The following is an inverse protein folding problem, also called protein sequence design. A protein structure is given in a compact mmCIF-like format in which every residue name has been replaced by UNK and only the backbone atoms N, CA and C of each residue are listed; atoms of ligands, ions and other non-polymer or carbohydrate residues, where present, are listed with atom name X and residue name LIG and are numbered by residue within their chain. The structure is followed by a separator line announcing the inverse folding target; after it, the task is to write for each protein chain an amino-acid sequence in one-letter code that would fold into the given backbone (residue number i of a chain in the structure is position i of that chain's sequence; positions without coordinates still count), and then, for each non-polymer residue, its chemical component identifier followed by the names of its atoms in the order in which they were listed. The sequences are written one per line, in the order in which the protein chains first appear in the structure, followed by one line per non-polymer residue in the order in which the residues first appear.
data_IF_210223355083
#
_entry.id   IF_210223355083
#
_cell.length_a   1.000
_cell.length_b   1.000
_cell.length_c   1.000
_cell.angle_alpha   90.00
_cell.angle_beta   90.00
_cell.angle_gamma   90.00
#
_symmetry.space_group_name_H-M   'P 1'
#
loop_
_entity.id
_entity.type
_entity.pdbx_description
1 polymer ?
#
# COMPACT_ATOMS: atom_id res chain seq x y z
N UNK A 1 26.36 50.05 6.10
CA UNK A 1 26.27 48.73 6.77
C UNK A 1 24.67 48.81 6.90
N UNK A 2 24.12 49.29 7.02
CA UNK A 2 22.21 48.45 7.35
C UNK A 2 21.57 48.04 5.89
N UNK A 3 22.19 48.47 4.95
CA UNK A 3 21.61 48.35 3.69
C UNK A 3 22.22 46.74 3.13
N UNK A 4 23.73 46.41 3.93
CA UNK A 4 24.11 44.84 3.50
C UNK A 4 23.67 43.95 4.68
N UNK A 5 23.92 44.28 5.41
CA UNK A 5 22.98 43.25 6.82
C UNK A 5 21.25 43.17 5.63
N UNK A 6 20.79 43.72 5.65
CA UNK A 6 19.18 43.53 5.31
C UNK A 6 19.33 42.96 3.72
N UNK A 7 20.41 43.04 3.03
CA UNK A 7 20.79 42.26 2.10
C UNK A 7 20.65 40.26 1.82
N UNK A 8 22.30 40.21 3.29
CA UNK A 8 22.29 39.16 3.71
C UNK A 8 21.12 38.48 4.46
N UNK A 9 20.55 39.26 5.15
CA UNK A 9 19.61 38.89 5.73
C UNK A 9 18.28 38.17 5.31
N UNK A 10 17.89 38.91 3.93
CA UNK A 10 17.04 38.76 2.93
C UNK A 10 17.30 37.33 2.30
N UNK A 11 18.48 36.86 1.68
CA UNK A 11 18.96 35.74 1.17
C UNK A 11 19.10 34.84 1.94
N UNK A 12 19.58 34.96 3.42
CA UNK A 12 19.72 33.69 4.47
C UNK A 12 18.13 33.10 4.32
N UNK A 13 16.99 34.18 4.59
CA UNK A 13 15.21 34.17 4.78
C UNK A 13 15.14 32.90 3.70
N UNK A 14 15.40 33.48 2.31
CA UNK A 14 14.70 33.05 1.30
C UNK A 14 15.49 31.55 0.84
N UNK A 15 16.85 31.15 1.11
CA UNK A 15 17.44 29.66 1.62
C UNK A 15 16.76 28.96 2.50
N UNK A 16 16.65 29.23 3.69
CA UNK A 16 15.53 28.73 4.51
C UNK A 16 14.22 28.12 3.95
N UNK A 17 13.78 28.88 3.77
CA UNK A 17 12.16 29.55 3.38
C UNK A 17 12.36 28.12 1.64
N UNK A 18 13.42 28.30 0.53
CA UNK A 18 13.56 27.30 -0.31
C UNK A 18 13.88 26.02 0.12
N UNK A 19 14.51 25.69 1.17
CA UNK A 19 15.15 24.36 1.87
C UNK A 19 13.83 23.46 2.49
N UNK A 20 13.39 24.61 3.31
CA UNK A 20 11.88 23.81 3.66
C UNK A 20 10.88 23.52 2.31
N UNK A 21 10.56 24.42 1.62
CA UNK A 21 9.52 23.96 0.52
C UNK A 21 10.41 22.80 -0.60
N UNK A 22 11.16 22.76 -0.61
CA UNK A 22 12.10 21.52 -1.23
C UNK A 22 12.13 20.20 -0.29
N UNK A 23 12.04 20.37 0.89
CA UNK A 23 11.78 19.52 1.60
C UNK A 23 10.00 19.02 1.81
N UNK A 24 9.18 19.74 2.22
CA UNK A 24 8.14 19.46 2.03
C UNK A 24 7.77 18.93 0.75
N UNK A 25 8.09 19.56 -0.42
CA UNK A 25 7.78 18.87 -1.59
C UNK A 25 8.55 17.55 -1.81
N UNK A 26 9.84 17.21 -1.57
CA UNK A 26 10.69 15.80 -1.51
C UNK A 26 9.67 15.02 -0.66
N UNK A 27 8.93 15.21 0.52
CA UNK A 27 8.79 14.58 1.69
C UNK A 27 6.88 13.98 1.16
N UNK A 28 6.30 15.14 0.38
CA UNK A 28 5.40 14.39 -0.15
C UNK A 28 5.79 14.07 -1.54
N UNK A 29 6.31 14.35 -2.23
CA UNK A 29 6.62 13.73 -3.30
C UNK A 29 7.38 12.06 -3.33
N UNK A 30 7.67 11.83 -2.12
CA UNK A 30 7.94 10.32 -2.08
C UNK A 30 6.95 9.89 -1.66
N UNK A 31 7.26 8.05 -3.04
CA UNK A 31 6.49 6.96 -2.85
C UNK A 31 5.91 6.69 -1.64
N UNK A 32 5.31 7.05 -0.76
CA UNK A 32 5.02 6.74 0.41
C UNK A 32 5.14 5.00 0.74
N UNK A 33 6.46 4.89 1.34
CA UNK A 33 6.90 3.56 2.07
C UNK A 33 5.63 2.12 1.77
N UNK A 34 5.98 2.09 -0.04
CA UNK A 34 5.44 0.93 -0.37
C UNK A 34 6.06 -0.80 0.23
N UNK A 35 7.85 -0.33 0.65
CA UNK A 35 8.31 -1.22 1.30
C UNK A 35 9.37 -1.01 2.22
N UNK A 36 8.53 -0.66 3.42
CA UNK A 36 9.25 -0.95 5.09
C UNK A 36 9.63 -2.14 5.04
N UNK A 37 10.71 -2.49 5.57
CA UNK A 37 11.47 -3.93 5.23
C UNK A 37 10.87 -4.18 6.75
N UNK A 38 10.26 -3.63 7.41
CA UNK A 38 9.87 -4.18 9.24
C UNK A 38 8.34 -4.64 9.29
N UNK A 39 7.67 -4.30 8.14
CA UNK A 39 6.45 -5.03 8.00
C UNK A 39 5.87 -6.31 6.98
N UNK A 40 7.00 -7.03 7.80
CA UNK A 40 7.05 -8.59 7.30
C UNK A 40 5.65 -9.11 7.52
N UNK A 41 5.43 -10.34 6.75
CA UNK A 41 4.34 -10.98 6.69
C UNK A 41 2.92 -11.05 6.94
N UNK A 42 2.59 -9.60 6.24
CA UNK A 42 1.33 -8.90 7.23
C UNK A 42 0.93 -7.81 5.51
N UNK A 43 0.10 -8.25 5.27
CA UNK A 43 -1.32 -7.11 4.63
C UNK A 43 -2.19 -6.58 5.46
N UNK A 44 -2.55 -5.60 6.04
CA UNK A 44 -3.69 -5.09 6.21
C UNK A 44 -4.88 -4.00 5.60
N UNK A 45 -5.45 -4.19 4.83
CA UNK A 45 -6.48 -4.45 3.25
C UNK A 45 -7.73 -3.83 3.40
N UNK A 46 -8.36 -3.26 2.62
CA UNK A 46 -10.12 -2.96 2.57
C UNK A 46 -10.40 -4.23 2.05
N UNK A 47 -10.98 -4.90 2.22
CA UNK A 47 -12.11 -5.67 1.18
C UNK A 47 -13.22 -4.64 0.52
N UNK A 48 -13.75 -5.73 -0.21
CA UNK A 48 -15.04 -4.86 -1.33
C UNK A 48 -15.82 -4.29 -0.62
N UNK A 49 -16.86 -5.21 0.64
CA UNK A 49 -17.42 -4.59 1.38
C UNK A 49 -17.29 -3.68 2.35
N UNK A 50 -16.33 -3.29 2.43
CA UNK A 50 -15.42 -1.85 3.22
C UNK A 50 -15.04 -1.97 4.09
N UNK A 51 -14.96 -3.74 4.79
CA UNK A 51 -14.48 -4.07 6.18
C UNK A 51 -12.92 -4.43 5.95
N UNK A 52 -12.48 -4.50 7.21
CA UNK A 52 -11.03 -4.18 6.91
C UNK A 52 -10.12 -5.46 7.78
N UNK A 53 -9.05 -6.18 6.85
CA UNK A 53 -9.15 -7.24 7.04
C UNK A 53 -7.87 -7.01 7.17
N UNK A 54 -6.34 -8.13 7.80
CA UNK A 54 -5.37 -8.55 7.78
C UNK A 54 -4.75 -9.61 7.01
N UNK A 55 -4.32 -9.80 6.13
CA UNK A 55 -3.80 -11.19 5.32
C UNK A 55 -2.79 -11.59 5.33
N UNK A 56 -1.99 -12.82 5.59
CA UNK A 56 -0.77 -13.35 4.90
C UNK A 56 -1.20 -14.74 4.06
N UNK A 57 0.23 -14.93 3.74
CA UNK A 57 0.14 -16.56 2.88
C UNK A 57 0.77 -17.53 3.64
N UNK A 58 -0.14 -18.59 3.85
CA UNK A 58 0.20 -19.63 4.17
C UNK A 58 -0.18 -21.12 3.43
N UNK A 59 0.64 -21.77 2.85
CA UNK A 59 0.31 -23.03 2.20
C UNK A 59 -0.33 -22.93 0.53
N UNK A 60 0.15 -21.26 0.03
CA UNK A 60 -0.45 -20.88 -0.76
C UNK A 60 -1.74 -20.40 -1.24
N UNK A 61 -2.46 -20.69 0.31
CA UNK A 61 -3.68 -19.50 0.27
C UNK A 61 -3.47 -18.53 1.31
N UNK A 62 -4.26 -17.72 1.08
CA UNK A 62 -4.24 -16.53 1.79
C UNK A 62 -5.11 -16.96 3.37
N UNK A 63 -5.12 -16.72 4.28
CA UNK A 63 -5.31 -16.35 5.75
C UNK A 63 -5.44 -15.25 5.93
N UNK A 64 -6.83 -15.16 6.68
CA UNK A 64 -7.33 -13.65 6.88
C UNK A 64 -7.50 -13.76 7.95
N UNK A 65 -7.73 -12.81 8.39
CA UNK A 65 -8.11 -11.78 9.98
C UNK A 65 -9.46 -10.41 9.94
N UNK A 66 -10.38 -10.65 9.92
CA UNK A 66 -10.86 -8.93 10.20
C UNK A 66 -10.38 -8.55 11.22
N UNK A 67 -10.14 -7.07 11.24
CA UNK A 67 -9.77 -6.02 12.23
C UNK A 67 -11.32 -6.31 13.23
N UNK A 68 -12.13 -6.48 13.28
CA UNK A 68 -13.52 -6.26 14.08
C UNK A 68 -13.76 -7.91 13.98
N UNK A 69 -14.30 -8.59 14.93
CA UNK A 69 -14.58 -9.86 15.26
C UNK A 69 -16.00 -9.62 15.31
N UNK A 70 -17.33 -9.95 14.64
CA UNK A 70 -18.47 -9.70 14.11
C UNK A 70 -19.06 -10.81 13.97
N UNK A 71 -19.61 -11.06 12.49
CA UNK A 71 -20.39 -11.88 11.56
C UNK A 71 -19.23 -12.24 10.48
N UNK A 72 -18.11 -12.06 10.76
CA UNK A 72 -16.67 -11.87 10.10
C UNK A 72 -15.78 -12.76 11.21
N UNK A 73 -15.29 -13.80 10.59
CA UNK A 73 -13.90 -14.94 11.65
C UNK A 73 -12.81 -14.98 10.56
N UNK A 74 -11.93 -15.50 11.52
CA UNK A 74 -10.81 -15.75 10.70
C UNK A 74 -10.70 -17.03 9.51
N UNK A 75 -10.01 -17.16 8.70
CA UNK A 75 -10.88 -18.47 7.66
C UNK A 75 -9.27 -17.80 6.72
N UNK A 76 -9.91 -19.20 5.90
CA UNK A 76 -8.08 -19.26 4.73
C UNK A 76 -9.14 -19.36 3.16
N UNK A 77 -8.70 -18.79 1.94
CA UNK A 77 -9.34 -18.92 1.22
C UNK A 77 -8.31 -19.21 -0.12
N UNK A 78 -8.43 -19.53 -0.97
CA UNK A 78 -7.63 -19.19 -2.47
C UNK A 78 -7.59 -18.29 -2.85
N UNK A 79 -8.37 -17.25 -2.75
CA UNK A 79 -8.85 -15.60 -3.36
C UNK A 79 -8.27 -15.09 -2.48
N UNK A 80 -7.95 -13.45 -2.45
CA UNK A 80 -8.06 -12.56 -1.50
C UNK A 80 -8.75 -11.63 -2.27
N UNK A 81 -9.65 -11.00 -1.77
CA UNK A 81 -10.75 -9.78 -2.63
C UNK A 81 -10.39 -8.54 -2.07
N UNK A 82 -10.06 -7.25 -2.44
CA UNK A 82 -9.54 -6.17 -2.28
C UNK A 82 -9.44 -4.88 -3.10
N UNK A 83 -9.31 -3.60 -2.38
CA UNK A 83 -9.41 -2.43 -3.24
C UNK A 83 -7.99 -2.12 -3.72
N UNK A 84 -7.86 -1.88 -5.44
CA UNK A 84 -6.45 -1.64 -5.59
C UNK A 84 -6.16 -0.09 -5.50
N UNK A 85 -5.34 0.37 -6.20
CA UNK A 85 -4.62 2.06 -5.82
C UNK A 85 -5.41 2.70 -6.75
N UNK A 86 -6.53 2.05 -7.61
CA UNK A 86 -7.17 2.86 -8.45
C UNK A 86 -8.42 3.13 -7.55
N UNK A 87 -8.79 2.45 -6.03
CA UNK A 87 -9.87 2.49 -5.57
C UNK A 87 -11.14 1.72 -6.41
N UNK A 88 -10.65 0.28 -7.38
CA UNK A 88 -11.64 -0.46 -8.21
C UNK A 88 -11.55 -2.16 -7.31
N UNK A 89 -12.40 -2.78 -6.71
CA UNK A 89 -12.53 -3.80 -6.36
C UNK A 89 -11.53 -4.62 -7.54
N UNK A 90 -10.61 -5.87 -7.08
CA UNK A 90 -9.75 -6.69 -7.17
C UNK A 90 -9.71 -8.04 -7.23
N UNK A 91 -9.75 -9.39 -7.60
CA UNK A 91 -9.41 -10.55 -6.77
C UNK A 91 -7.80 -11.28 -7.16
N UNK A 92 -7.13 -11.53 -5.87
CA UNK A 92 -5.81 -11.95 -6.45
C UNK A 92 -6.11 -13.38 -6.16
N UNK A 93 -5.39 -14.13 -6.61
CA UNK A 93 -4.30 -15.34 -6.72
C UNK A 93 -2.92 -15.60 -6.51
N UNK A 94 -2.53 -16.62 -5.51
CA UNK A 94 -1.00 -16.68 -5.35
C UNK A 94 -0.87 -18.10 -6.36
N UNK A 95 0.24 -17.77 -7.20
CA UNK A 95 0.85 -18.45 -8.74
C UNK A 95 2.03 -18.50 -7.66
N UNK A 96 3.05 -19.30 -7.78
CA UNK A 96 4.32 -19.51 -7.91
C UNK A 96 4.72 -17.92 -6.78
N UNK A 97 5.53 -17.13 -7.16
CA UNK A 97 6.13 -16.07 -6.76
C UNK A 97 5.37 -14.73 -6.75
N UNK A 98 4.31 -14.87 -7.64
CA UNK A 98 3.61 -13.99 -8.29
C UNK A 98 2.15 -14.15 -7.92
N UNK A 99 1.36 -13.31 -7.90
CA UNK A 99 -0.22 -13.02 -8.31
C UNK A 99 -0.59 -12.93 -9.61
N UNK A 100 -2.17 -13.85 -9.72
CA UNK A 100 -2.37 -13.43 -10.51
C UNK A 100 -3.91 -12.79 -10.00
N UNK A 101 -4.30 -11.74 -10.93
CA UNK A 101 -4.97 -10.57 -10.50
C UNK A 101 -6.00 -10.66 -11.34
N UNK A 102 -7.56 -10.59 -10.99
CA UNK A 102 -8.71 -10.36 -11.67
C UNK A 102 -9.01 -9.26 -11.37
N UNK A 103 -9.09 -8.22 -12.10
CA UNK A 103 -10.22 -6.63 -12.11
C UNK A 103 -11.61 -7.45 -11.48
N UNK A 104 -12.39 -6.81 -10.70
CA UNK A 104 -13.61 -7.05 -10.60
C UNK A 104 -14.22 -8.29 -9.85
N UNK A 105 -13.28 -8.91 -9.87
CA UNK A 105 -13.05 -10.46 -9.97
C UNK A 105 -13.36 -11.41 -10.87
N UNK A 106 -13.09 -10.79 -12.08
CA UNK A 106 -13.61 -11.39 -13.43
C UNK A 106 -12.97 -12.29 -13.83
N UNK A 107 -12.63 -13.34 -13.26
CA UNK A 107 -11.70 -14.96 -13.67
C UNK A 107 -12.26 -15.79 -14.97
N UNK A 108 -13.46 -14.96 -15.46
CA UNK A 108 -12.94 -15.21 -17.28
C UNK A 108 -12.68 -14.07 -18.06
N UNK A 109 -12.32 -12.97 -17.59
CA UNK A 109 -11.82 -12.09 -18.29
C UNK A 109 -10.05 -11.77 -18.54
N UNK A 110 -9.64 -10.60 -18.47
CA UNK A 110 -8.37 -10.54 -18.66
C UNK A 110 -7.76 -10.68 -17.47
N UNK A 111 -6.56 -11.55 -17.58
CA UNK A 111 -5.69 -11.79 -16.05
C UNK A 111 -4.74 -11.33 -16.22
N UNK A 112 -3.93 -10.40 -15.26
CA UNK A 112 -3.02 -9.91 -15.20
C UNK A 112 -2.04 -10.82 -14.08
N UNK A 113 -0.66 -11.00 -14.33
CA UNK A 113 0.13 -11.38 -13.59
C UNK A 113 1.11 -10.59 -13.42
N UNK A 114 1.51 -10.44 -12.11
CA UNK A 114 1.71 -9.28 -11.20
C UNK A 114 2.65 -9.95 -10.32
N UNK A 115 4.27 -9.19 -10.06
CA UNK A 115 4.85 -9.65 -9.39
C UNK A 115 4.73 -9.18 -7.45
N UNK A 116 3.91 -8.17 -7.24
CA UNK A 116 3.12 -8.08 -6.07
C UNK A 116 1.43 -7.42 -6.33
N UNK A 117 0.67 -7.11 -4.86
CA UNK A 117 -0.49 -6.55 -5.05
C UNK A 117 -0.28 -5.47 -5.20
N UNK A 118 -1.23 -4.47 -5.51
CA UNK A 118 -0.88 -2.87 -5.01
C UNK A 118 -2.32 -2.79 -4.98
N UNK A 119 -2.42 -2.01 -3.34
CA UNK A 119 -3.55 -2.15 -2.91
C UNK A 119 -3.65 -0.55 -1.54
N UNK A 120 -4.93 -0.35 -1.70
CA UNK A 120 -5.23 0.31 -0.38
C UNK A 120 -5.40 0.02 1.14
N UNK A 121 -4.34 0.17 1.87
CA UNK A 121 -4.63 -0.01 2.87
C UNK A 121 -5.55 0.52 4.21
N UNK A 122 -6.21 0.00 5.49
CA UNK A 122 -6.93 0.24 6.42
C UNK A 122 -6.67 2.06 6.33
N UNK A 123 -5.60 2.64 6.22
CA UNK A 123 -6.15 4.34 6.16
C UNK A 123 -6.33 4.91 4.52
N UNK A 124 -6.46 4.15 3.67
CA UNK A 124 -6.39 4.23 2.30
C UNK A 124 -4.94 4.61 1.40
N UNK A 125 -3.87 4.27 2.31
CA UNK A 125 -2.99 5.03 1.59
C UNK A 125 -2.46 3.33 0.71
N UNK A 126 -1.57 4.08 -0.26
CA UNK A 126 -1.31 2.87 -1.40
C UNK A 126 -0.22 2.22 -0.91
N UNK A 127 -0.54 0.79 -0.41
CA UNK A 127 0.62 -0.07 -0.39
C UNK A 127 0.98 -1.08 -1.67
N UNK A 128 1.98 -2.13 -1.22
CA UNK A 128 2.35 -3.18 -2.46
C UNK A 128 2.94 -4.34 -1.60
N UNK A 129 2.69 -4.93 -1.67
CA UNK A 129 3.80 -6.74 -1.44
C UNK A 129 3.30 -7.65 -2.18
N UNK A 130 4.56 -8.11 -2.07
CA UNK A 130 4.61 -9.72 -2.93
C UNK A 130 4.96 -10.88 -2.12
N UNK A 131 4.66 -11.86 -2.80
CA UNK A 131 4.26 -13.28 -2.52
C UNK A 131 5.25 -13.28 -0.67
N UNK A 132 6.61 -13.12 -1.34
CA UNK A 132 8.08 -13.89 -0.34
C UNK A 132 7.58 -12.56 0.91
N UNK A 133 6.65 -11.82 0.65
CA UNK A 133 6.71 -10.27 2.06
C UNK A 133 5.17 -11.24 2.53
N UNK A 134 4.36 -11.67 2.39
CA UNK A 134 3.31 -11.99 2.88
C UNK A 134 3.44 -13.61 3.24
N UNK A 135 4.58 -14.20 2.47
CA UNK A 135 4.70 -15.31 3.13
C UNK A 135 5.26 -15.55 4.44
N UNK A 136 4.62 -16.61 5.11
CA UNK A 136 4.69 -16.93 6.78
C UNK A 136 5.41 -18.29 6.74
#
# INVERSE_FOLDING_TARGET
MTKIVLGILAAAICTIVGARLAFEATTHATPHAVNEAWAQNKMEFVAWNGNRWTAWIRDGAFEHRPQEEGNWHPHANSTLAFIDWNGAPAQAKVEGDAFLIAHHGDWNGPIEQESALRYQDWTGEHRLRTVKQLQR
#
